data_IF_497923974263
#
_entry.id   IF_497923974263
#
_cell.length_a   1.000
_cell.length_b   1.000
_cell.length_c   1.000
_cell.angle_alpha   90.00
_cell.angle_beta   90.00
_cell.angle_gamma   90.00
#
_symmetry.space_group_name_H-M   'P 1'
#
loop_
_entity.id
_entity.type
_entity.pdbx_description
1 polymer ?
#
# COMPACT_ATOMS: atom_id res chain seq x y z
N UNK A 1 53.36 10.16 -74.74
CA UNK A 1 53.52 9.49 -73.58
C UNK A 1 52.50 9.13 -72.41
N UNK A 2 51.39 8.14 -73.16
CA UNK A 2 50.33 8.12 -72.69
C UNK A 2 50.49 7.27 -71.46
N UNK A 3 49.98 8.07 -69.73
CA UNK A 3 49.98 7.59 -68.62
C UNK A 3 48.90 6.20 -68.58
N UNK A 4 49.37 5.19 -68.13
CA UNK A 4 48.79 4.24 -68.61
C UNK A 4 48.14 3.65 -67.37
N UNK A 5 46.99 4.16 -66.65
CA UNK A 5 46.69 3.84 -65.13
C UNK A 5 46.51 2.34 -65.03
N UNK A 6 47.30 2.12 -64.15
CA UNK A 6 47.52 0.37 -63.41
C UNK A 6 45.73 0.37 -62.93
N UNK A 7 44.90 -0.10 -63.39
CA UNK A 7 43.70 -0.54 -62.74
C UNK A 7 43.64 -1.99 -61.95
N UNK A 8 43.83 -2.00 -60.73
CA UNK A 8 44.37 -2.93 -60.20
C UNK A 8 43.12 -3.71 -59.25
N UNK A 9 41.84 -3.90 -60.51
CA UNK A 9 40.60 -4.45 -60.03
C UNK A 9 40.40 -5.55 -59.14
N UNK A 10 41.03 -6.26 -58.91
CA UNK A 10 41.38 -7.21 -57.67
C UNK A 10 41.06 -6.60 -56.28
N UNK A 11 42.51 -5.70 -56.05
CA UNK A 11 42.48 -5.15 -54.99
C UNK A 11 41.56 -4.20 -54.81
N UNK A 12 41.08 -3.23 -55.53
CA UNK A 12 39.69 -2.70 -55.71
C UNK A 12 38.44 -3.75 -54.76
N UNK A 13 38.30 -4.76 -55.25
CA UNK A 13 37.05 -5.64 -55.49
C UNK A 13 37.43 -5.92 -54.08
N UNK A 14 38.69 -6.26 -53.57
CA UNK A 14 39.21 -6.45 -52.06
C UNK A 14 38.49 -5.89 -51.15
N UNK A 15 39.19 -4.48 -51.30
CA UNK A 15 38.79 -3.36 -50.60
C UNK A 15 37.43 -3.46 -50.48
N UNK A 16 36.39 -2.95 -51.40
CA UNK A 16 35.14 -2.90 -51.26
C UNK A 16 34.40 -4.16 -50.22
N UNK A 17 34.65 -4.79 -50.58
CA UNK A 17 34.41 -6.15 -49.79
C UNK A 17 34.83 -6.24 -49.01
N UNK A 18 35.39 -5.87 -48.11
CA UNK A 18 36.31 -5.22 -46.62
C UNK A 18 35.67 -4.05 -46.18
N UNK A 19 35.35 -3.29 -46.94
CA UNK A 19 34.24 -1.98 -46.31
C UNK A 19 33.00 -2.54 -45.89
N UNK A 20 32.00 -2.92 -46.62
CA UNK A 20 30.93 -3.49 -46.61
C UNK A 20 30.67 -4.57 -45.92
N UNK A 21 31.96 -5.49 -45.84
CA UNK A 21 31.77 -6.58 -44.39
C UNK A 21 31.87 -5.67 -43.01
N UNK A 22 32.43 -4.29 -43.02
CA UNK A 22 33.15 -3.82 -42.14
C UNK A 22 31.44 -2.52 -41.29
N UNK A 23 31.00 -2.71 -42.80
CA UNK A 23 29.30 -1.92 -42.61
C UNK A 23 28.14 -2.74 -42.24
N UNK A 24 28.46 -3.98 -42.53
CA UNK A 24 27.42 -5.35 -42.25
C UNK A 24 27.50 -5.30 -40.32
N UNK A 25 29.28 -5.20 -40.27
CA UNK A 25 29.53 -5.51 -38.82
C UNK A 25 28.94 -4.77 -37.82
N UNK A 26 29.24 -3.04 -37.95
CA UNK A 26 28.71 -1.84 -37.50
C UNK A 26 27.00 -1.82 -37.28
N UNK A 27 26.46 -2.20 -38.59
CA UNK A 27 24.74 -2.32 -38.49
C UNK A 27 24.92 -3.14 -37.56
N UNK A 28 25.39 -4.54 -37.09
CA UNK A 28 24.61 -5.72 -37.05
C UNK A 28 25.24 -5.51 -35.48
N UNK A 29 26.03 -4.83 -34.85
CA UNK A 29 26.49 -4.45 -33.46
C UNK A 29 25.27 -3.35 -32.95
N UNK A 30 25.31 -2.54 -33.75
CA UNK A 30 24.09 -1.13 -33.17
C UNK A 30 23.34 -2.05 -33.12
N UNK A 31 22.10 -2.70 -34.05
CA UNK A 31 20.96 -3.28 -33.69
C UNK A 31 21.40 -4.22 -32.36
N UNK A 32 22.22 -5.22 -32.55
CA UNK A 32 22.13 -5.79 -30.93
C UNK A 32 22.14 -5.00 -30.02
N UNK A 33 23.08 -4.19 -29.79
CA UNK A 33 22.91 -2.88 -28.46
C UNK A 33 21.35 -2.47 -28.43
N UNK A 34 21.01 -1.78 -29.36
CA UNK A 34 19.74 -1.34 -29.19
C UNK A 34 18.83 -2.88 -28.83
N UNK A 35 18.39 -3.55 -29.45
CA UNK A 35 17.57 -4.96 -28.56
C UNK A 35 18.16 -4.83 -27.51
N UNK A 36 19.08 -4.57 -26.83
CA UNK A 36 19.51 -5.17 -25.36
C UNK A 36 19.10 -4.02 -24.78
N UNK A 37 19.11 -3.01 -24.83
CA UNK A 37 19.21 -1.98 -23.90
C UNK A 37 17.30 -1.50 -23.99
N UNK A 38 16.60 -1.96 -24.85
CA UNK A 38 15.37 -1.90 -25.24
C UNK A 38 14.78 -3.38 -24.24
N UNK A 39 15.43 -4.20 -24.78
CA UNK A 39 14.70 -5.56 -23.60
C UNK A 39 15.46 -5.10 -22.04
N UNK A 40 16.67 -4.94 -21.55
CA UNK A 40 16.64 -4.28 -20.26
C UNK A 40 15.65 -2.89 -19.69
N UNK A 41 15.14 -2.09 -20.63
CA UNK A 41 14.41 -1.45 -20.02
C UNK A 41 12.50 -2.08 -20.01
N UNK A 42 12.57 -2.78 -20.78
CA UNK A 42 11.30 -3.50 -20.74
C UNK A 42 11.32 -4.15 -19.58
N UNK A 43 11.95 -4.87 -18.89
CA UNK A 43 12.53 -6.04 -17.97
C UNK A 43 12.26 -5.14 -16.52
N UNK A 44 13.37 -4.02 -16.70
CA UNK A 44 13.31 -2.83 -15.48
C UNK A 44 11.89 -2.42 -14.92
N UNK A 45 11.27 -2.36 -16.67
CA UNK A 45 9.61 -1.70 -16.50
C UNK A 45 8.59 -2.83 -15.93
N UNK A 46 8.71 -4.07 -16.02
CA UNK A 46 7.88 -4.91 -15.52
C UNK A 46 8.47 -5.13 -14.49
N UNK A 47 9.41 -5.51 -14.04
CA UNK A 47 9.56 -5.80 -12.43
C UNK A 47 9.49 -4.53 -11.55
N UNK A 48 9.33 -3.18 -12.15
CA UNK A 48 8.75 -2.20 -11.09
C UNK A 48 7.42 -2.12 -10.90
N UNK A 49 6.40 -2.60 -12.23
CA UNK A 49 5.18 -2.82 -12.16
C UNK A 49 4.95 -3.68 -10.74
N UNK A 50 5.47 -4.84 -11.35
CA UNK A 50 5.23 -5.88 -10.35
C UNK A 50 5.17 -5.63 -8.92
N UNK A 51 6.31 -4.63 -8.45
CA UNK A 51 7.11 -4.26 -7.20
C UNK A 51 5.91 -3.30 -7.05
N UNK A 52 5.38 -2.63 -8.02
CA UNK A 52 4.19 -1.66 -7.47
C UNK A 52 3.19 -2.27 -6.92
N UNK A 53 2.60 -3.16 -7.49
CA UNK A 53 1.51 -4.34 -7.21
C UNK A 53 1.64 -4.61 -5.33
N UNK A 54 3.04 -5.25 -5.26
CA UNK A 54 3.41 -5.75 -4.06
C UNK A 54 2.94 -5.26 -2.81
N UNK A 55 3.26 -3.25 -3.59
CA UNK A 55 3.02 -2.45 -2.57
C UNK A 55 1.76 -1.98 -2.26
N UNK A 56 0.91 -2.12 -3.47
CA UNK A 56 -0.37 -1.70 -3.65
C UNK A 56 -1.49 -3.03 -2.64
N UNK A 57 -1.10 -3.94 -2.81
CA UNK A 57 -1.45 -5.43 -2.18
C UNK A 57 -1.21 -4.93 -0.77
N UNK A 58 0.05 -5.02 -0.24
CA UNK A 58 0.49 -4.08 1.31
C UNK A 58 -0.37 -3.65 1.68
N UNK A 59 -0.40 -2.17 1.40
CA UNK A 59 -1.95 -1.26 1.81
C UNK A 59 -3.84 -1.60 2.10
N UNK A 60 -3.57 -2.14 0.69
CA UNK A 60 -4.91 -2.78 0.85
C UNK A 60 -5.45 -4.06 1.87
N UNK A 61 -4.14 -5.06 2.33
CA UNK A 61 -4.48 -5.94 3.43
C UNK A 61 -4.43 -5.18 4.22
N UNK A 62 -3.82 -4.47 4.75
CA UNK A 62 -3.23 -3.31 6.26
C UNK A 62 -4.91 -2.54 6.18
N UNK A 63 -5.15 -2.01 5.33
CA UNK A 63 -6.21 -1.54 5.23
C UNK A 63 -7.98 -2.13 6.23
N UNK A 64 -7.56 -3.57 5.30
CA UNK A 64 -8.82 -4.70 5.24
C UNK A 64 -8.33 -5.00 6.96
N UNK A 65 -7.34 -5.50 7.18
CA UNK A 65 -7.21 -5.70 8.74
C UNK A 65 -7.32 -4.73 9.60
N UNK A 66 -7.31 -3.78 9.64
CA UNK A 66 -7.40 -2.50 10.39
C UNK A 66 -9.12 -2.25 10.51
N UNK A 67 -9.78 -2.25 9.27
CA UNK A 67 -11.53 -2.39 9.53
C UNK A 67 -12.00 -3.83 10.22
N UNK A 68 -11.73 -4.73 9.55
CA UNK A 68 -12.01 -6.03 10.39
C UNK A 68 -11.63 -5.70 11.66
N UNK A 69 -10.61 -5.16 12.63
CA UNK A 69 -10.39 -5.04 14.05
C UNK A 69 -11.22 -3.32 14.81
N UNK A 70 -11.68 -2.83 13.74
CA UNK A 70 -11.99 -2.00 14.11
C UNK A 70 -13.47 -1.79 14.51
N UNK A 71 -14.22 -2.95 13.72
CA UNK A 71 -15.77 -2.92 13.26
C UNK A 71 -15.77 -4.03 14.64
N UNK A 72 -15.15 -4.63 14.98
CA UNK A 72 -14.67 -5.74 16.32
C UNK A 72 -15.15 -4.68 17.80
N UNK A 73 -13.95 -3.93 17.71
CA UNK A 73 -14.43 -2.58 18.86
C UNK A 73 -15.65 -1.90 18.92
N UNK A 74 -15.85 -1.52 17.34
CA UNK A 74 -17.62 -0.63 17.85
C UNK A 74 -18.18 -1.46 17.98
N UNK A 75 -18.75 -3.00 17.62
CA UNK A 75 -19.46 -3.70 18.04
C UNK A 75 -19.62 -4.00 19.51
N UNK A 76 -18.41 -4.32 20.07
CA UNK A 76 -18.29 -4.52 21.53
C UNK A 76 -18.29 -3.50 22.43
N UNK A 77 -18.05 -2.50 21.64
CA UNK A 77 -18.67 -0.97 22.37
C UNK A 77 -19.93 -0.84 22.75
N UNK A 78 -20.57 -0.68 21.58
CA UNK A 78 -21.89 -0.53 21.37
C UNK A 78 -23.15 -1.83 22.50
N UNK A 79 -22.29 -3.45 22.19
CA UNK A 79 -22.86 -3.87 23.33
C UNK A 79 -22.86 -3.54 24.40
N UNK A 80 -21.84 -2.95 24.98
CA UNK A 80 -21.62 -2.50 26.27
C UNK A 80 -22.48 -1.66 26.67
N UNK A 81 -22.38 -0.85 25.71
CA UNK A 81 -23.03 0.46 26.01
C UNK A 81 -24.76 0.14 26.00
N UNK A 82 -25.09 -0.98 25.39
CA UNK A 82 -26.50 -1.04 25.63
C UNK A 82 -26.95 -1.79 26.75
N UNK A 83 -25.81 -2.53 27.25
CA UNK A 83 -26.00 -3.55 28.72
C UNK A 83 -25.94 -2.19 29.70
N UNK A 84 -25.34 -1.09 29.59
CA UNK A 84 -24.77 -0.27 30.59
C UNK A 84 -26.23 0.33 30.61
N UNK A 85 -27.08 1.16 29.66
CA UNK A 85 -28.27 1.54 29.56
C UNK A 85 -29.37 0.82 29.95
N UNK A 86 -29.45 -0.46 29.58
CA UNK A 86 -30.60 -1.62 30.02
C UNK A 86 -30.46 -1.09 31.96
N UNK A 87 -29.29 -1.77 32.08
CA UNK A 87 -29.17 -1.68 33.71
C UNK A 87 -29.68 -0.58 34.12
N UNK A 88 -29.04 0.49 34.11
CA UNK A 88 -29.63 1.79 34.04
C UNK A 88 -30.81 2.27 34.30
N UNK A 89 -31.76 1.61 33.14
CA UNK A 89 -32.83 2.18 33.42
C UNK A 89 -33.80 1.28 34.44
N UNK A 90 -32.88 -0.25 34.60
CA UNK A 90 -33.58 -1.06 35.23
C UNK A 90 -33.35 -0.65 36.74
N UNK A 91 -31.95 -0.57 37.36
CA UNK A 91 -32.21 0.89 38.33
C UNK A 91 -32.81 1.92 38.45
N UNK A 92 -33.23 2.80 38.07
CA UNK A 92 -33.97 3.92 38.26
C UNK A 92 -35.36 3.39 38.91
N UNK A 93 -35.83 2.03 37.54
CA UNK A 93 -37.34 1.62 38.29
C UNK A 93 -37.47 0.76 39.26
N UNK A 94 -36.43 0.39 39.99
CA UNK A 94 -36.40 -0.34 40.80
C UNK A 94 -36.01 0.56 42.08
N UNK A 95 -34.77 0.99 42.35
CA UNK A 95 -34.77 1.76 43.02
C UNK A 95 -35.24 3.01 43.91
N UNK A 96 -35.86 3.88 42.92
CA UNK A 96 -36.16 5.09 42.69
C UNK A 96 -35.00 6.50 42.79
N UNK A 97 -34.08 5.54 43.02
CA UNK A 97 -32.46 6.36 43.10
C UNK A 97 -31.76 6.97 41.38
N UNK A 98 -31.74 8.07 41.12
CA UNK A 98 -31.43 8.44 39.75
C UNK A 98 -29.36 8.14 40.35
N UNK A 99 -29.41 6.74 39.88
CA UNK A 99 -27.90 6.93 40.14
C UNK A 99 -26.87 7.68 39.05
N UNK A 100 -26.19 8.42 39.13
CA UNK A 100 -24.89 9.55 38.23
C UNK A 100 -24.54 7.88 37.22
N UNK A 101 -25.32 8.69 35.60
CA UNK A 101 -24.90 8.09 34.36
C UNK A 101 -23.47 8.68 33.48
N UNK A 102 -22.82 7.55 33.61
CA UNK A 102 -21.63 7.41 33.34
C UNK A 102 -21.26 6.49 32.73
N UNK A 103 -21.74 6.71 31.29
CA UNK A 103 -21.43 5.52 29.92
C UNK A 103 -20.28 4.99 29.99
N UNK A 104 -19.78 3.85 29.26
CA UNK A 104 -18.27 3.63 28.86
C UNK A 104 -18.19 4.53 27.92
N UNK A 105 -16.36 4.61 27.54
CA UNK A 105 -16.12 5.94 26.48
C UNK A 105 -15.55 4.77 25.47
N UNK A 106 -16.10 5.15 24.20
CA UNK A 106 -15.22 4.73 23.35
C UNK A 106 -13.89 4.93 22.87
N UNK A 107 -13.13 6.25 23.19
CA UNK A 107 -11.71 6.21 23.29
C UNK A 107 -11.01 5.35 23.91
N UNK A 108 -11.68 5.20 24.62
CA UNK A 108 -11.08 3.92 26.11
C UNK A 108 -10.72 2.60 25.60
N UNK A 109 -11.83 1.95 24.47
CA UNK A 109 -11.63 0.71 23.41
C UNK A 109 -11.11 1.22 22.39
N UNK A 110 -10.97 2.03 22.17
CA UNK A 110 -10.08 2.55 20.80
C UNK A 110 -8.54 2.24 21.08
N UNK A 111 -8.52 2.67 22.59
CA UNK A 111 -7.07 3.32 23.20
C UNK A 111 -5.80 1.70 23.57
N UNK A 112 -7.04 0.90 24.22
CA UNK A 112 -6.79 -0.14 24.61
C UNK A 112 -6.72 -1.59 23.96
N UNK A 113 -7.59 -1.41 22.72
CA UNK A 113 -7.70 -2.65 21.78
C UNK A 113 -7.17 -2.44 20.57
N UNK A 114 -7.11 -1.01 19.89
CA UNK A 114 -6.71 -0.81 18.99
C UNK A 114 -5.09 -0.22 19.28
N UNK A 115 -4.77 1.28 18.87
CA UNK A 115 -3.92 2.24 19.30
C UNK A 115 -2.43 1.46 20.20
N UNK A 116 -2.97 0.70 21.05
CA UNK A 116 -1.57 0.24 22.21
C UNK A 116 -1.07 -0.87 21.36
N UNK A 117 -1.79 -1.94 20.28
CA UNK A 117 -1.45 -3.01 19.55
C UNK A 117 -1.62 -3.02 18.24
N UNK A 118 -1.44 -1.50 17.92
CA UNK A 118 -1.08 -1.36 15.99
C UNK A 118 0.39 -1.89 15.73
N UNK A 119 0.87 -1.55 16.64
CA UNK A 119 2.20 -2.20 15.59
C UNK A 119 2.50 -3.64 15.70
N UNK A 120 1.68 -4.53 15.88
CA UNK A 120 1.48 -5.60 16.36
C UNK A 120 0.62 -6.42 14.70
N UNK A 121 -0.05 -5.40 13.69
CA UNK A 121 -0.13 -5.41 12.60
C UNK A 121 0.97 -4.94 11.35
N UNK A 122 2.08 -4.77 11.68
CA UNK A 122 3.41 -4.66 11.34
C UNK A 122 4.18 -6.19 10.58
N UNK A 123 3.92 -6.26 9.47
CA UNK A 123 4.11 -7.53 9.00
C UNK A 123 5.29 -7.66 7.83
N UNK A 124 5.66 -8.81 7.14
CA UNK A 124 7.04 -8.89 6.15
C UNK A 124 6.09 -9.95 5.64
N UNK A 125 5.68 -9.84 4.28
CA UNK A 125 4.85 -11.08 3.55
C UNK A 125 6.26 -11.46 2.73
N UNK A 126 6.58 -13.15 2.20
CA UNK A 126 7.67 -13.28 1.11
C UNK A 126 7.02 -14.29 0.46
N UNK A 127 7.75 -14.00 -0.60
CA UNK A 127 6.82 -14.55 -1.77
C UNK A 127 5.32 -15.17 -2.07
N UNK A 128 4.79 -13.71 -1.51
CA UNK A 128 3.22 -14.20 -1.76
C UNK A 128 2.64 -14.69 -3.01
N UNK A 129 3.63 -14.13 -4.10
CA UNK A 129 2.61 -14.53 -5.51
C UNK A 129 3.51 -15.63 -6.46
N UNK A 130 2.64 -17.22 -6.44
CA UNK A 130 3.23 -18.62 -7.23
C UNK A 130 3.52 -17.79 -8.88
N UNK A 131 3.10 -16.70 -9.29
CA UNK A 131 3.28 -16.58 -10.93
C UNK A 131 4.65 -15.70 -10.89
N UNK A 132 5.19 -15.12 -9.78
CA UNK A 132 6.78 -14.11 -9.57
C UNK A 132 7.69 -14.97 -9.69
N UNK A 133 8.68 -15.01 -10.66
CA UNK A 133 9.52 -16.01 -10.79
C UNK A 133 10.79 -15.23 -10.13
N UNK A 134 10.71 -14.34 -9.71
CA UNK A 134 12.34 -13.41 -9.36
C UNK A 134 11.70 -13.94 -7.46
N UNK A 135 12.59 -13.38 -6.73
CA UNK A 135 12.31 -13.19 -5.67
C UNK A 135 11.43 -11.58 -5.28
N UNK A 136 10.25 -11.98 -3.89
CA UNK A 136 10.00 -10.94 -4.10
C UNK A 136 9.06 -10.88 -3.01
N UNK A 137 8.97 -9.52 -2.02
CA UNK A 137 8.31 -9.69 -0.76
C UNK A 137 7.64 -8.59 -0.73
N UNK A 138 6.40 -8.14 0.17
CA UNK A 138 6.21 -7.00 0.62
C UNK A 138 6.39 -6.80 2.13
N UNK A 139 5.88 -5.52 2.63
CA UNK A 139 5.90 -4.92 4.30
C UNK A 139 5.06 -3.92 4.70
N UNK A 140 4.59 -3.81 5.16
CA UNK A 140 3.37 -3.28 6.01
C UNK A 140 3.85 -2.73 7.22
N UNK A 141 3.77 -1.58 7.66
CA UNK A 141 4.26 -0.30 8.72
C UNK A 141 3.10 0.45 8.93
N UNK A 142 2.19 0.47 9.75
CA UNK A 142 0.95 1.21 10.37
C UNK A 142 1.36 1.61 11.93
N UNK A 143 1.59 3.15 11.81
CA UNK A 143 1.44 3.73 13.00
C UNK A 143 0.42 5.19 12.66
N UNK A 144 0.02 5.33 14.21
CA UNK A 144 -1.31 5.85 14.93
C UNK A 144 -0.27 7.64 14.69
N UNK A 145 -0.59 8.64 13.99
CA UNK A 145 -0.80 9.73 14.80
C UNK A 145 -1.47 10.49 15.59
N UNK A 146 -1.34 10.91 16.74
CA UNK A 146 -2.17 11.40 17.73
C UNK A 146 -2.57 12.94 17.97
N UNK A 147 -1.80 13.65 16.71
CA UNK A 147 -2.16 14.53 16.47
C UNK A 147 -3.46 14.99 15.66
N UNK A 148 -2.95 14.33 14.74
CA UNK A 148 -3.78 14.76 13.42
C UNK A 148 -5.16 13.69 13.49
N UNK A 149 -5.35 12.41 14.44
CA UNK A 149 -6.25 11.82 14.74
C UNK A 149 -6.27 10.51 13.29
N UNK A 150 -4.87 10.07 12.81
CA UNK A 150 -5.07 9.26 11.58
C UNK A 150 -4.41 8.15 11.58
N UNK A 151 -4.57 7.14 11.16
CA UNK A 151 -3.37 5.54 10.83
C UNK A 151 -2.43 6.75 9.78
N UNK A 152 -1.43 6.49 9.51
CA UNK A 152 -0.33 5.86 8.29
C UNK A 152 -0.48 4.63 8.26
N UNK A 153 -0.70 4.32 6.72
CA UNK A 153 -0.14 3.04 6.43
C UNK A 153 1.00 3.29 5.11
N UNK A 154 2.33 2.61 5.51
CA UNK A 154 2.93 2.52 4.18
C UNK A 154 3.31 1.02 4.06
N UNK A 155 2.97 1.09 2.69
CA UNK A 155 3.17 -0.61 1.88
C UNK A 155 4.30 -0.78 1.55
N UNK A 156 5.50 -1.26 1.79
CA UNK A 156 6.86 -1.53 0.70
C UNK A 156 6.83 -2.68 -0.64
N UNK A 157 6.76 -2.35 -1.55
CA UNK A 157 6.59 -3.91 -2.60
C UNK A 157 8.24 -4.21 -2.76
N UNK A 158 8.47 -5.40 -3.24
CA UNK A 158 9.99 -5.40 -3.85
C UNK A 158 10.16 -6.65 -4.57
N UNK A 159 10.32 -6.18 -5.68
CA UNK A 159 10.93 -7.52 -6.86
C UNK A 159 12.19 -7.74 -7.74
N UNK A 160 13.00 -8.34 -7.31
CA UNK A 160 14.74 -8.18 -8.17
C UNK A 160 14.94 -7.17 -7.50
N UNK A 161 15.25 -5.97 -7.91
CA UNK A 161 15.86 -5.17 -7.66
C UNK A 161 15.08 -3.95 -7.95
N UNK A 162 14.02 -3.99 -8.29
CA UNK A 162 12.89 -2.69 -7.96
C UNK A 162 11.90 -2.79 -6.75
N UNK A 163 11.91 -1.65 -6.02
CA UNK A 163 11.38 -1.08 -4.85
C UNK A 163 10.43 -0.23 -5.12
N UNK A 164 9.27 -0.54 -4.65
CA UNK A 164 8.29 0.94 -4.54
C UNK A 164 7.59 0.82 -3.19
N UNK A 165 6.64 1.60 -3.00
CA UNK A 165 6.41 2.46 -1.67
C UNK A 165 5.63 3.10 -2.18
N UNK A 166 3.82 2.93 -1.12
CA UNK A 166 2.85 3.62 -1.04
C UNK A 166 2.57 4.21 0.47
N UNK A 167 1.80 5.17 0.42
CA UNK A 167 1.61 5.70 1.81
C UNK A 167 0.05 5.80 1.52
N UNK A 168 -0.81 5.43 2.50
CA UNK A 168 -2.04 5.65 2.46
C UNK A 168 -2.23 6.46 3.75
N UNK A 169 -3.46 7.22 4.15
CA UNK A 169 -3.71 7.89 5.86
C UNK A 169 -5.18 7.24 5.46
N UNK A 170 -5.63 6.76 6.71
CA UNK A 170 -7.32 6.55 6.81
C UNK A 170 -7.46 6.92 8.41
N UNK A 171 -8.54 7.67 8.22
CA UNK A 171 -9.23 8.39 9.39
C UNK A 171 -9.43 7.93 10.55
N UNK A 172 -9.66 7.86 11.62
CA UNK A 172 -10.23 7.23 12.93
C UNK A 172 -11.79 7.20 12.99
N UNK A 173 -12.62 5.92 13.50
CA UNK A 173 -14.11 6.54 13.61
C UNK A 173 -14.46 7.91 14.74
N UNK A 174 -15.36 7.91 14.34
CA UNK A 174 -15.60 9.36 15.03
C UNK A 174 -16.76 8.77 15.92
N UNK A 175 -17.51 9.41 17.26
CA UNK A 175 -18.87 9.67 17.70
C UNK A 175 -19.07 10.56 17.68
N UNK A 176 -20.52 10.71 17.61
CA UNK A 176 -21.33 12.10 17.64
C UNK A 176 -22.89 11.89 18.51
N UNK A 177 -23.09 12.47 19.33
CA UNK A 177 -24.04 12.54 19.68
C UNK A 177 -24.84 13.07 19.51
N UNK A 178 -26.02 12.37 18.81
CA UNK A 178 -27.35 13.07 17.97
C UNK A 178 -28.52 13.58 18.33
N UNK A 179 -28.76 13.10 19.61
CA UNK A 179 -29.80 13.30 20.20
C UNK A 179 -30.21 12.50 21.13
N UNK A 180 -31.06 11.96 21.99
CA UNK A 180 -31.65 11.56 23.44
C UNK A 180 -32.48 10.77 22.93
N UNK A 181 -32.31 9.49 23.45
CA UNK A 181 -33.55 8.62 23.38
C UNK A 181 -34.76 8.27 23.92
N UNK A 182 -35.77 7.74 24.01
CA UNK A 182 -36.80 7.55 24.60
C UNK A 182 -37.00 7.77 26.17
N UNK A 183 -35.57 7.32 26.75
CA UNK A 183 -35.99 7.56 28.26
C UNK A 183 -34.86 8.69 28.14
N UNK A 184 -34.60 9.46 27.62
CA UNK A 184 -34.08 10.86 27.63
C UNK A 184 -32.26 10.57 27.60
N UNK A 185 -31.78 9.19 27.73
CA UNK A 185 -30.34 9.27 27.65
C UNK A 185 -29.51 9.43 25.86
N UNK A 186 -28.68 9.85 25.91
CA UNK A 186 -27.65 9.99 24.63
C UNK A 186 -27.94 9.53 23.52
N UNK A 187 -28.51 9.55 22.66
CA UNK A 187 -28.22 8.59 21.42
C UNK A 187 -27.25 9.12 20.38
N UNK A 188 -26.14 7.73 20.24
CA UNK A 188 -25.29 7.70 19.73
C UNK A 188 -25.28 7.55 18.40
N UNK A 189 -24.31 8.09 17.66
CA UNK A 189 -23.99 7.78 16.19
C UNK A 189 -22.27 7.18 15.77
N UNK A 190 -21.92 6.28 14.98
CA UNK A 190 -20.27 6.23 15.35
C UNK A 190 -20.57 6.19 13.51
N UNK A 191 -19.35 7.41 13.01
CA UNK A 191 -19.02 7.16 12.28
C UNK A 191 -17.70 6.06 11.52
N UNK A 192 -18.16 5.57 10.38
CA UNK A 192 -16.64 4.97 10.13
C UNK A 192 -15.83 4.97 9.75
N UNK A 193 -15.21 4.63 9.76
CA UNK A 193 -12.96 5.23 9.23
C UNK A 193 -13.40 5.48 7.66
N UNK A 194 -12.63 5.97 7.38
CA UNK A 194 -12.55 6.79 5.83
C UNK A 194 -10.64 6.47 5.12
N UNK A 195 -10.53 6.32 3.72
CA UNK A 195 -9.79 6.37 3.77
C UNK A 195 -9.30 8.11 2.60
N UNK A 196 -8.69 8.80 3.46
CA UNK A 196 -8.35 10.63 3.63
C UNK A 196 -7.33 10.12 2.54
N UNK A 197 -6.09 9.26 2.05
CA UNK A 197 -5.42 9.78 0.48
C UNK A 197 -4.56 8.17 0.40
N UNK A 198 -4.27 8.63 -0.80
CA UNK A 198 -3.61 7.48 -1.10
C UNK A 198 -2.27 8.02 -1.87
N UNK A 199 -1.32 7.70 -1.85
CA UNK A 199 -0.03 8.23 -3.00
C UNK A 199 0.93 7.57 -2.48
N UNK A 200 1.78 7.31 -4.34
CA UNK A 200 2.94 6.53 -4.31
C UNK A 200 4.60 7.31 -4.07
N UNK A 201 5.63 6.99 -3.42
CA UNK A 201 6.27 7.62 -3.27
C UNK A 201 7.48 7.15 -4.44
N UNK A 202 7.96 7.98 -5.38
CA UNK A 202 9.15 7.66 -5.97
C UNK A 202 10.33 7.47 -4.96
N UNK A 203 11.02 6.54 -4.65
CA UNK A 203 12.29 6.54 -4.34
C UNK A 203 13.46 7.02 -5.32
N UNK A 204 14.45 8.03 -4.68
CA UNK A 204 16.33 8.42 -5.61
C UNK A 204 16.51 7.68 -4.75
#
# INVERSE_FOLDING_TARGET
MTMKSISNNKAYISVTCLFIGKFILVFTMAIYNICIVDYQMVSSNADAMRANYLSETAVDEAIIDIYEHMDAIIMNYLEDLREYKINYIESLSILGIEPDYSPPNFDSYLKRDFINKISNLNKIVKNPFLGYIKEHEYSINIKYEKTEDVIYITGFGSYDNARKRIKAKVSMPRVVVIGHDAFGLEEIEIYPMEVISYFQEIFY
#
